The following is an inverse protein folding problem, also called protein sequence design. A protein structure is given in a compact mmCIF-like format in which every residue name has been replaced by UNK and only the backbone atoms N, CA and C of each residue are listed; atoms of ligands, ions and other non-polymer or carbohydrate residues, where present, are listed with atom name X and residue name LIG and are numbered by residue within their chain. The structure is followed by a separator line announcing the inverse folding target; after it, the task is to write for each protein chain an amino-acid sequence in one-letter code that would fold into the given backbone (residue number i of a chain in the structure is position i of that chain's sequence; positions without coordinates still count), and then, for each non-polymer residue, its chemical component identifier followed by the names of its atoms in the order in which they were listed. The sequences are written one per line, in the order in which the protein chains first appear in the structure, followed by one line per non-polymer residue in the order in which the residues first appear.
data_IF_442999095039
#
_entry.id   IF_442999095039
#
_cell.length_a   1.000
_cell.length_b   1.000
_cell.length_c   1.000
_cell.angle_alpha   90.00
_cell.angle_beta   90.00
_cell.angle_gamma   90.00
#
_symmetry.space_group_name_H-M   'P 1'
#
loop_
_entity.id
_entity.type
_entity.pdbx_description
1 polymer ?
#
# COMPACT_ATOMS: atom_id res chain seq x y z
N UNK A 1 12.59 -3.70 -0.06
CA UNK A 1 11.96 -4.93 0.39
C UNK A 1 12.50 -5.52 1.61
N UNK A 2 12.23 -5.83 2.67
CA UNK A 2 12.37 -6.41 4.01
C UNK A 2 11.32 -8.06 4.33
N UNK A 3 12.29 -9.03 3.98
CA UNK A 3 11.35 -9.89 4.77
C UNK A 3 12.54 -10.78 5.71
N UNK A 4 11.29 -10.77 6.93
CA UNK A 4 11.89 -11.69 8.66
C UNK A 4 11.07 -12.95 8.03
N UNK A 5 11.84 -13.80 8.61
CA UNK A 5 11.13 -15.46 8.19
C UNK A 5 11.28 -15.81 9.64
N UNK A 6 10.02 -16.29 10.11
CA UNK A 6 10.33 -16.69 11.50
C UNK A 6 9.60 -18.51 11.43
N UNK A 7 10.03 -19.57 11.83
CA UNK A 7 9.38 -20.96 11.70
C UNK A 7 8.02 -20.48 12.92
N UNK A 8 7.24 -21.58 13.00
CA UNK A 8 5.69 -21.47 13.68
C UNK A 8 5.92 -21.47 15.51
N UNK A 9 7.08 -22.22 15.38
CA UNK A 9 7.53 -22.38 16.53
C UNK A 9 7.68 -21.02 17.38
N UNK A 10 8.72 -20.33 16.67
CA UNK A 10 9.62 -19.33 16.87
C UNK A 10 8.72 -17.94 16.75
N UNK A 11 7.91 -18.00 16.07
CA UNK A 11 6.43 -16.98 15.77
C UNK A 11 5.44 -16.96 17.01
N UNK A 12 5.21 -18.05 17.19
CA UNK A 12 4.30 -18.30 18.73
C UNK A 12 5.12 -17.78 19.97
N UNK A 13 6.24 -18.19 20.16
CA UNK A 13 7.22 -17.91 21.37
C UNK A 13 7.34 -16.19 21.54
N UNK A 14 7.60 -15.54 20.06
CA UNK A 14 7.41 -14.00 19.99
C UNK A 14 6.10 -13.55 20.22
N UNK A 15 5.11 -14.19 20.46
CA UNK A 15 3.85 -13.55 20.92
C UNK A 15 3.93 -13.38 22.44
N UNK A 16 4.64 -14.41 23.35
CA UNK A 16 4.77 -14.73 24.82
C UNK A 16 5.64 -14.53 25.78
N UNK A 17 6.92 -14.14 24.52
CA UNK A 17 8.19 -14.01 24.85
C UNK A 17 7.88 -12.55 25.59
N UNK A 18 9.81 -12.15 26.29
CA UNK A 18 10.33 -10.84 26.02
C UNK A 18 10.67 -10.34 24.77
N UNK A 19 10.75 -11.41 23.60
CA UNK A 19 11.34 -10.26 22.19
C UNK A 19 10.36 -10.29 21.50
N UNK A 20 9.68 -8.67 22.19
CA UNK A 20 8.44 -8.03 21.19
C UNK A 20 8.67 -8.41 19.40
N UNK A 21 7.72 -9.32 19.12
CA UNK A 21 7.65 -9.68 17.74
C UNK A 21 7.28 -7.92 17.21
N UNK A 22 6.15 -6.78 17.59
CA UNK A 22 6.26 -5.87 17.16
C UNK A 22 7.53 -5.01 16.83
N UNK A 23 7.99 -4.93 18.00
CA UNK A 23 9.52 -3.85 18.44
C UNK A 23 10.43 -4.25 16.31
N UNK A 24 10.55 -5.85 16.69
CA UNK A 24 11.40 -5.52 15.33
C UNK A 24 10.48 -5.69 14.12
N UNK A 25 9.31 -5.47 13.96
CA UNK A 25 8.50 -5.89 12.83
C UNK A 25 8.53 -3.89 12.66
N UNK A 26 7.81 -3.73 13.41
CA UNK A 26 7.85 -1.77 13.58
C UNK A 26 9.00 -1.19 13.40
N UNK A 27 10.02 -1.33 13.64
CA UNK A 27 11.61 -0.77 12.99
C UNK A 27 11.51 -1.53 11.55
N UNK A 28 11.42 -2.73 11.29
CA UNK A 28 10.76 -2.88 9.78
C UNK A 28 10.40 -2.03 8.91
N UNK A 29 9.18 -1.71 9.46
CA UNK A 29 7.73 -1.21 8.41
C UNK A 29 8.41 0.45 8.27
N UNK A 30 9.28 0.79 9.35
CA UNK A 30 9.73 2.35 9.24
C UNK A 30 10.99 2.18 8.11
N UNK A 31 11.83 1.71 8.08
CA UNK A 31 12.43 1.73 7.51
C UNK A 31 12.64 0.94 5.76
N UNK A 32 12.12 0.58 5.84
CA UNK A 32 11.78 -0.30 4.08
C UNK A 32 10.24 -0.27 3.84
N UNK A 33 10.11 0.34 2.30
CA UNK A 33 8.61 0.48 1.73
C UNK A 33 7.53 -0.44 1.52
N UNK A 34 8.64 -1.77 1.59
CA UNK A 34 7.76 -2.79 1.90
C UNK A 34 8.47 -3.63 2.89
N UNK A 35 7.81 -4.26 3.64
CA UNK A 35 7.85 -5.11 5.00
C UNK A 35 6.94 -6.56 4.96
N UNK A 36 7.56 -7.53 4.77
CA UNK A 36 7.01 -8.55 4.77
C UNK A 36 7.33 -9.36 5.86
N UNK A 37 6.48 -10.40 6.70
CA UNK A 37 6.66 -11.26 7.47
C UNK A 37 6.48 -13.03 6.88
N UNK A 38 7.52 -14.17 6.74
CA UNK A 38 7.19 -14.94 6.23
C UNK A 38 7.20 -15.89 7.65
N UNK A 39 5.85 -16.74 7.44
CA UNK A 39 5.96 -17.52 8.42
C UNK A 39 5.51 -19.16 7.85
N UNK A 40 7.08 -19.76 8.38
CA UNK A 40 7.11 -21.22 7.74
C UNK A 40 7.04 -21.74 8.26
N UNK A 41 6.40 -23.45 8.09
CA UNK A 41 6.01 -24.60 8.80
C UNK A 41 4.41 -24.78 8.73
N UNK A 42 4.17 -26.04 9.66
CA UNK A 42 2.74 -26.72 9.12
C UNK A 42 1.65 -25.41 10.60
N UNK A 43 1.35 -24.53 9.72
CA UNK A 43 0.43 -23.16 10.12
C UNK A 43 -1.22 -23.93 11.39
N UNK A 44 -1.24 -25.33 11.07
CA UNK A 44 -2.15 -25.94 12.18
C UNK A 44 -1.33 -25.79 13.64
N UNK A 45 -0.03 -26.11 13.89
CA UNK A 45 0.40 -26.11 14.76
C UNK A 45 0.38 -25.01 15.40
N UNK A 46 0.25 -23.85 14.98
CA UNK A 46 -0.02 -22.33 15.35
C UNK A 46 -1.20 -22.83 16.69
N UNK A 47 -1.88 -23.35 16.38
CA UNK A 47 -3.24 -23.09 16.92
C UNK A 47 -3.33 -24.76 18.41
N UNK A 48 -2.41 -25.14 18.40
CA UNK A 48 -1.76 -26.25 19.22
C UNK A 48 -0.92 -26.18 19.97
N UNK A 49 0.00 -24.50 20.34
CA UNK A 49 0.92 -24.33 21.17
C UNK A 49 -0.35 -23.81 22.12
N UNK A 50 0.57 -23.55 23.52
CA UNK A 50 -0.16 -22.69 24.63
C UNK A 50 -0.62 -21.21 24.48
N UNK A 51 -1.24 -21.28 23.37
CA UNK A 51 -1.30 -19.39 22.84
C UNK A 51 -2.93 -19.64 22.57
N UNK A 52 -3.71 -18.66 23.06
CA UNK A 52 -5.08 -18.60 22.91
C UNK A 52 -5.21 -18.34 21.42
N UNK A 53 -5.76 -18.73 20.76
CA UNK A 53 -6.54 -18.44 19.10
C UNK A 53 -6.39 -17.16 18.75
N UNK A 54 -7.41 -16.44 19.65
CA UNK A 54 -7.84 -15.03 19.18
C UNK A 54 -6.57 -14.44 18.96
N UNK A 55 -5.35 -14.59 20.75
CA UNK A 55 -3.76 -13.81 20.09
C UNK A 55 -3.55 -14.06 18.91
N UNK A 56 -3.30 -14.56 18.36
CA UNK A 56 -2.62 -15.06 16.95
C UNK A 56 -3.12 -14.33 16.14
N UNK A 57 -4.56 -14.27 16.44
CA UNK A 57 -6.06 -13.56 15.42
C UNK A 57 -5.32 -11.72 15.60
N UNK A 58 -5.38 -11.54 16.87
CA UNK A 58 -5.10 -10.29 17.15
C UNK A 58 -3.72 -9.41 16.34
N UNK A 59 -2.78 -10.45 16.67
CA UNK A 59 -1.26 -10.11 16.13
C UNK A 59 -1.36 -9.79 15.38
N UNK A 60 -1.64 -11.03 13.90
CA UNK A 60 -1.43 -10.53 12.78
C UNK A 60 -2.38 -9.42 11.90
N UNK A 61 -3.64 -9.29 12.81
CA UNK A 61 -4.61 -8.44 11.95
C UNK A 61 -3.52 -7.26 12.22
N UNK A 62 -3.12 -6.85 13.56
CA UNK A 62 -2.45 -5.92 14.00
C UNK A 62 -1.31 -5.54 13.08
N UNK A 63 -0.51 -6.18 12.53
CA UNK A 63 0.58 -6.23 11.78
C UNK A 63 0.36 -5.68 10.11
N UNK A 64 -0.91 -6.98 10.13
CA UNK A 64 -1.17 -5.88 8.73
C UNK A 64 -1.82 -5.04 8.54
N UNK A 65 -2.76 -4.45 9.77
CA UNK A 65 -3.45 -2.81 8.89
C UNK A 65 -2.75 -1.84 10.18
N UNK A 66 -2.15 -2.25 11.22
CA UNK A 66 -1.66 -0.78 11.95
C UNK A 66 0.18 -0.76 11.71
N UNK A 67 0.75 -1.93 11.03
CA UNK A 67 2.42 -2.24 10.90
C UNK A 67 2.23 -1.52 9.54
N UNK A 68 1.49 -2.29 8.27
CA UNK A 68 1.00 -2.19 6.90
C UNK A 68 2.07 -3.47 6.27
N UNK A 69 2.79 -4.93 7.50
CA UNK A 69 3.07 -5.73 7.15
C UNK A 69 2.64 -6.75 6.58
N UNK A 70 3.12 -7.63 5.35
CA UNK A 70 2.38 -8.07 4.26
C UNK A 70 2.98 -9.61 4.60
N UNK A 71 2.01 -10.46 5.89
CA UNK A 71 2.11 -11.91 5.74
C UNK A 71 1.92 -12.75 4.82
N UNK A 72 2.70 -13.37 4.75
CA UNK A 72 2.89 -14.68 3.73
C UNK A 72 3.25 -16.06 4.45
N UNK A 73 2.74 -17.35 4.18
CA UNK A 73 3.23 -18.39 4.46
C UNK A 73 3.73 -18.97 4.04
N UNK A 74 4.48 -20.47 4.32
CA UNK A 74 5.27 -21.41 3.41
C UNK A 74 4.75 -22.84 4.47
N UNK A 75 5.07 -23.87 3.44
CA UNK A 75 5.16 -24.76 3.65
C UNK A 75 6.12 -25.68 4.68
N UNK A 76 7.63 -25.49 4.10
CA UNK A 76 8.67 -25.75 4.28
C UNK A 76 9.81 -24.85 3.70
N UNK A 77 10.90 -24.97 4.10
CA UNK A 77 12.26 -24.35 3.58
C UNK A 77 12.33 -24.82 2.09
N UNK A 78 12.29 -25.35 1.48
CA UNK A 78 12.04 -25.43 -0.17
C UNK A 78 11.12 -24.86 -1.03
N UNK A 79 9.63 -24.85 -0.35
CA UNK A 79 8.65 -23.40 -0.71
C UNK A 79 9.24 -22.24 0.02
N UNK A 80 9.93 -21.89 1.13
CA UNK A 80 10.55 -20.88 1.21
C UNK A 80 11.37 -20.26 0.32
N UNK A 81 12.51 -21.10 -0.30
CA UNK A 81 13.35 -20.52 -0.87
C UNK A 81 12.95 -20.57 -2.40
N UNK A 82 11.80 -20.96 -2.56
CA UNK A 82 11.10 -20.82 -3.84
C UNK A 82 10.17 -19.18 -4.24
N UNK A 83 9.51 -19.26 -2.79
CA UNK A 83 8.79 -17.75 -2.65
C UNK A 83 9.73 -16.28 -2.50
N UNK A 84 10.49 -16.98 -2.19
CA UNK A 84 11.90 -15.54 -1.99
C UNK A 84 12.53 -15.66 -3.53
N UNK A 85 12.54 -16.30 -4.27
CA UNK A 85 13.39 -16.52 -5.39
C UNK A 85 12.09 -15.51 -6.37
N UNK A 86 10.75 -15.72 -6.11
CA UNK A 86 10.08 -15.19 -6.68
C UNK A 86 9.74 -13.91 -6.49
N UNK A 87 9.86 -13.09 -5.34
CA UNK A 87 9.96 -11.94 -4.10
C UNK A 87 10.84 -11.44 -5.20
N UNK A 88 12.27 -11.72 -5.18
CA UNK A 88 13.09 -11.26 -5.41
C UNK A 88 12.89 -10.58 -7.25
N UNK A 89 12.93 -12.07 -7.61
CA UNK A 89 12.39 -11.61 -9.68
C UNK A 89 11.16 -10.54 -9.50
N UNK A 90 10.81 -10.24 -8.57
CA UNK A 90 9.54 -9.38 -8.88
C UNK A 90 10.03 -7.95 -8.44
N UNK A 91 11.09 -7.77 -7.71
CA UNK A 91 11.71 -6.95 -6.95
C UNK A 91 12.74 -6.01 -8.18
N UNK A 92 13.18 -6.91 -8.30
CA UNK A 92 14.05 -6.73 -9.57
C UNK A 92 14.20 -6.64 -11.11
N UNK A 93 12.80 -7.34 -11.62
CA UNK A 93 12.67 -6.77 -12.73
C UNK A 93 11.37 -5.35 -13.26
N UNK A 94 10.37 -5.11 -11.86
CA UNK A 94 9.91 -3.93 -12.07
C UNK A 94 10.80 -2.56 -11.48
N UNK A 95 11.97 -2.66 -11.35
CA UNK A 95 12.79 -1.42 -11.76
C UNK A 95 12.36 -0.59 -13.28
N UNK A 96 11.99 -1.26 -14.14
CA UNK A 96 12.17 -0.68 -15.62
C UNK A 96 10.52 -0.48 -16.46
N UNK A 97 9.63 -1.00 -15.73
CA UNK A 97 8.31 -0.44 -15.87
C UNK A 97 7.55 0.45 -15.45
N UNK A 98 7.27 1.01 -16.37
CA UNK A 98 6.26 2.62 -16.17
C UNK A 98 5.79 2.38 -14.69
N UNK A 99 5.66 2.89 -13.82
CA UNK A 99 4.89 3.00 -12.58
C UNK A 99 3.31 2.72 -13.08
N UNK A 100 2.70 1.25 -12.92
CA UNK A 100 1.46 0.98 -12.97
C UNK A 100 0.56 2.13 -11.75
N UNK A 101 0.34 2.34 -11.30
CA UNK A 101 -0.03 3.14 -9.76
C UNK A 101 -1.50 2.24 -9.31
N UNK A 102 -1.74 1.72 -10.39
CA UNK A 102 -2.92 1.12 -9.90
C UNK A 102 -3.32 -0.05 -10.68
N UNK A 103 -3.96 -0.91 -10.06
CA UNK A 103 -4.11 -1.81 -10.22
C UNK A 103 -5.38 -2.49 -11.48
N UNK A 104 -5.37 -2.64 -11.95
CA UNK A 104 -6.18 -3.47 -13.52
C UNK A 104 -7.72 -2.83 -13.16
N UNK A 105 -7.96 -1.52 -12.49
CA UNK A 105 -9.38 -1.24 -12.48
C UNK A 105 -9.91 -0.66 -13.85
N UNK A 106 -10.69 -1.60 -14.68
CA UNK A 106 -11.13 -1.53 -16.29
C UNK A 106 -12.54 -0.41 -15.56
N UNK A 107 -12.30 0.77 -15.97
CA UNK A 107 -13.51 1.95 -16.17
C UNK A 107 -14.23 1.00 -17.41
N UNK A 108 -15.23 0.94 -16.85
CA UNK A 108 -16.32 0.51 -18.05
C UNK A 108 -16.79 1.88 -18.82
N UNK A 109 -16.70 3.46 -18.40
CA UNK A 109 -17.15 4.50 -19.24
C UNK A 109 -16.14 5.54 -18.96
N UNK A 110 -16.31 6.32 -20.02
CA UNK A 110 -15.46 7.61 -20.15
C UNK A 110 -15.43 8.53 -19.27
N UNK A 111 -16.71 8.66 -18.13
CA UNK A 111 -16.93 9.00 -17.01
C UNK A 111 -16.19 8.87 -16.27
N UNK A 112 -16.30 7.37 -15.50
CA UNK A 112 -15.40 6.75 -15.21
C UNK A 112 -13.97 7.08 -15.13
N UNK A 113 -13.51 6.59 -16.54
CA UNK A 113 -12.25 6.95 -16.16
C UNK A 113 -11.48 8.48 -16.04
N UNK A 114 -12.32 9.61 -16.21
CA UNK A 114 -12.01 11.46 -15.69
C UNK A 114 -12.16 11.06 -14.49
N UNK A 115 -13.18 10.37 -13.36
CA UNK A 115 -13.13 10.63 -12.67
C UNK A 115 -11.98 9.54 -11.54
N UNK A 116 -11.43 8.87 -12.39
CA UNK A 116 -10.39 8.19 -12.37
C UNK A 116 -9.00 8.36 -12.19
N UNK A 117 -8.89 9.22 -13.35
CA UNK A 117 -7.60 10.33 -13.30
C UNK A 117 -7.64 10.92 -12.52
N UNK A 118 -8.40 11.57 -12.68
CA UNK A 118 -8.45 12.79 -11.16
C UNK A 118 -8.62 12.79 -10.17
N UNK A 119 -8.90 11.38 -9.48
CA UNK A 119 -9.04 10.60 -8.24
C UNK A 119 -7.10 10.29 -7.95
N UNK A 120 -6.43 10.41 -9.06
CA UNK A 120 -5.13 9.90 -8.72
C UNK A 120 -4.25 10.47 -8.42
N UNK A 121 -4.83 12.05 -8.37
CA UNK A 121 -4.11 13.17 -7.79
C UNK A 121 -3.92 12.88 -6.22
N UNK A 122 -2.48 13.18 -6.13
CA UNK A 122 -2.43 13.03 -4.68
C UNK A 122 -3.22 14.15 -3.71
N UNK A 123 -3.82 13.13 -2.71
CA UNK A 123 -4.82 14.31 -1.79
C UNK A 123 -6.42 14.44 -2.61
N UNK A 124 -6.42 14.23 -3.44
CA UNK A 124 -7.40 13.82 -4.39
C UNK A 124 -8.48 12.55 -4.32
N UNK A 125 -8.98 12.62 -3.51
CA UNK A 125 -10.25 11.26 -3.64
C UNK A 125 -11.21 11.31 -4.49
N UNK A 126 -11.78 9.70 -4.39
CA UNK A 126 -13.08 10.03 -5.89
C UNK A 126 -13.96 11.14 -5.41
N UNK A 127 -14.38 11.69 -3.84
CA UNK A 127 -15.19 12.35 -3.77
C UNK A 127 -14.98 14.35 -4.88
N UNK A 128 -13.63 13.92 -4.36
CA UNK A 128 -13.25 15.40 -4.21
C UNK A 128 -13.13 15.47 -5.94
N UNK A 129 -12.81 14.30 -6.62
CA UNK A 129 -12.89 14.19 -8.33
C UNK A 129 -14.27 14.44 -8.72
N UNK A 130 -14.79 14.16 -8.13
CA UNK A 130 -16.85 14.17 -8.47
C UNK A 130 -16.61 15.81 -8.59
N UNK A 131 -16.51 16.55 -7.64
CA UNK A 131 -16.45 17.48 -7.17
C UNK A 131 -16.13 18.37 -8.18
N UNK A 132 -15.03 18.79 -8.43
CA UNK A 132 -14.11 18.51 -9.93
C UNK A 132 -14.62 18.85 -10.88
N UNK A 133 -14.90 17.37 -11.28
CA UNK A 133 -15.53 17.50 -12.72
C UNK A 133 -17.05 17.34 -12.97
N UNK A 134 -17.74 17.58 -11.45
CA UNK A 134 -19.09 18.24 -11.68
C UNK A 134 -18.84 20.02 -12.49
N UNK A 135 -17.87 20.52 -11.64
CA UNK A 135 -17.74 22.15 -11.69
C UNK A 135 -17.11 22.62 -12.87
N UNK A 136 -16.31 21.49 -13.39
CA UNK A 136 -15.03 22.23 -14.31
C UNK A 136 -15.39 21.28 -15.97
N UNK A 137 -16.83 20.54 -15.80
CA UNK A 137 -17.11 19.78 -17.03
C UNK A 137 -15.93 18.49 -17.41
N UNK A 138 -14.93 19.07 -17.25
CA UNK A 138 -13.43 17.94 -17.82
C UNK A 138 -12.68 18.24 -17.50
N UNK A 139 -11.99 17.50 -17.76
CA UNK A 139 -10.29 16.94 -17.41
C UNK A 139 -9.05 18.30 -17.71
N UNK A 140 -9.70 18.55 -19.22
CA UNK A 140 -9.04 19.93 -19.60
C UNK A 140 -9.17 21.31 -18.71
N UNK A 141 -10.39 21.71 -18.28
CA UNK A 141 -11.11 22.86 -17.39
C UNK A 141 -10.26 22.70 -16.24
N UNK A 142 -9.98 21.64 -15.34
CA UNK A 142 -9.57 21.31 -14.44
C UNK A 142 -7.95 21.87 -14.00
N UNK A 143 -7.49 21.29 -15.17
CA UNK A 143 -6.13 21.31 -15.03
C UNK A 143 -5.34 22.85 -15.81
N UNK A 144 -6.06 23.47 -16.50
CA UNK A 144 -6.04 25.03 -16.93
C UNK A 144 -6.17 25.97 -15.90
N UNK A 145 -7.53 25.37 -14.66
CA UNK A 145 -7.82 26.45 -13.82
C UNK A 145 -6.59 26.77 -12.97
N UNK A 146 -6.95 28.11 -12.70
CA UNK A 146 -5.95 28.77 -11.93
C UNK A 146 -6.07 28.25 -10.28
N UNK A 147 -5.58 28.63 -9.11
CA UNK A 147 -5.88 28.30 -7.70
C UNK A 147 -7.08 28.57 -6.95
N UNK A 148 -7.34 29.83 -7.76
CA UNK A 148 -8.51 30.83 -6.75
C UNK A 148 -9.38 29.97 -7.72
N UNK A 149 -9.94 29.18 -9.16
CA UNK A 149 -10.94 28.79 -9.35
C UNK A 149 -11.15 27.67 -8.86
N UNK A 150 -10.19 26.55 -8.43
CA UNK A 150 -10.11 25.48 -7.85
C UNK A 150 -10.45 25.29 -6.43
N UNK A 151 -10.56 26.72 -5.68
CA UNK A 151 -10.30 26.76 -4.32
C UNK A 151 -12.06 26.86 -4.22
N UNK A 152 -12.40 27.39 -5.52
CA UNK A 152 -14.63 27.51 -5.06
C UNK A 152 -15.05 26.37 -4.91
N UNK A 153 -14.20 25.07 -5.59
CA UNK A 153 -15.09 23.47 -5.23
C UNK A 153 -15.17 23.08 -3.70
N UNK A 154 -16.35 23.04 -3.32
CA UNK A 154 -16.49 21.84 -2.30
C UNK A 154 -15.47 21.09 -1.63
N UNK A 155 -14.90 21.25 -0.73
CA UNK A 155 -13.87 20.61 -0.50
C UNK A 155 -12.62 20.60 -1.14
N UNK A 156 -12.26 21.34 -2.03
CA UNK A 156 -10.97 21.83 -2.39
C UNK A 156 -10.35 23.13 -1.91
N UNK A 157 -9.55 22.78 -0.88
CA UNK A 157 -9.05 24.28 -0.09
C UNK A 157 -7.17 24.26 -0.73
N UNK A 158 -6.84 25.15 -0.47
CA UNK A 158 -5.79 25.95 -0.78
C UNK A 158 -4.30 24.99 -1.33
N UNK A 159 -4.15 24.02 -0.34
CA UNK A 159 -3.19 22.93 -0.23
C UNK A 159 -3.17 22.14 -1.57
N UNK A 160 -4.92 21.48 -1.45
CA UNK A 160 -4.88 20.94 -2.52
C UNK A 160 -4.73 21.96 -4.18
N UNK A 161 -5.60 22.42 -4.50
CA UNK A 161 -5.66 23.70 -5.54
C UNK A 161 -4.12 23.93 -5.90
N UNK A 162 -3.26 24.34 -4.44
CA UNK A 162 -2.17 24.76 -5.49
C UNK A 162 -1.45 23.25 -6.08
N UNK A 163 -1.90 22.27 -5.16
CA UNK A 163 -0.84 20.60 -5.68
C UNK A 163 -1.36 20.46 -7.52
N UNK A 164 -2.72 20.22 -7.42
CA UNK A 164 -2.82 20.62 -8.80
C UNK A 164 -2.72 21.08 -9.50
N UNK A 165 -2.54 22.65 -9.09
CA UNK A 165 -1.95 23.70 -10.20
C UNK A 165 -0.45 23.05 -10.35
N UNK A 166 0.11 22.49 -9.55
CA UNK A 166 1.71 22.36 -9.83
C UNK A 166 2.13 21.21 -10.53
N UNK A 167 1.43 20.30 -10.24
CA UNK A 167 1.28 19.02 -11.35
C UNK A 167 1.10 19.22 -12.62
N UNK A 168 0.35 20.23 -12.83
CA UNK A 168 -0.02 20.59 -14.43
C UNK A 168 1.03 21.55 -15.25
N UNK A 169 1.72 22.17 -14.42
CA UNK A 169 2.69 23.30 -14.75
C UNK A 169 4.26 23.39 -14.62
N UNK A 170 4.63 21.98 -13.68
CA UNK A 170 5.61 21.58 -13.50
C UNK A 170 6.45 20.58 -14.70
N UNK A 171 7.30 21.12 -15.32
CA UNK A 171 8.05 20.21 -16.72
C UNK A 171 8.31 18.88 -16.02
N UNK A 172 8.31 18.03 -16.75
CA UNK A 172 8.60 16.57 -16.51
C UNK A 172 9.77 16.54 -16.61
N UNK A 173 10.97 16.18 -15.44
CA UNK A 173 12.73 16.47 -15.28
C UNK A 173 13.01 14.66 -15.27
N UNK A 174 13.62 13.86 -15.99
CA UNK A 174 14.47 12.87 -15.80
C UNK A 174 15.33 13.42 -14.41
N UNK A 175 14.95 13.11 -13.19
CA UNK A 175 16.46 12.93 -12.72
C UNK A 175 17.14 11.65 -12.38
#
# INVERSE_FOLDING_TARGET
CAVERKDVVDFADTLTGERSLFGQLGSMSTEYDKSILLIEGEHGKLYTQNIHPNAIRAAKSSLIVDYGISIIESMNEEDTASLLKYLAKKEQVNKDTTVNPHGKKKTKTIKEEQEYIVSSIKNIGPKNAKHLLNEFNNINEIFNADVSKLKEVETIGEEKAKHINSITRTEYTNE
#
